data_IF_348481611595
#
_entry.id   IF_348481611595
#
_cell.length_a   1.000
_cell.length_b   1.000
_cell.length_c   1.000
_cell.angle_alpha   90.00
_cell.angle_beta   90.00
_cell.angle_gamma   90.00
#
_symmetry.space_group_name_H-M   'P 1'
#
loop_
_entity.id
_entity.type
_entity.pdbx_description
1 polymer ?
#
# COMPACT_ATOMS: atom_id res chain seq x y z
N UNK A 1 25.39 23.07 10.48
CA UNK A 1 24.45 22.54 9.92
C UNK A 1 23.10 21.46 10.47
N UNK A 2 21.99 21.66 10.57
CA UNK A 2 21.25 20.68 11.05
C UNK A 2 20.49 20.40 9.42
N UNK A 3 20.89 18.92 9.36
CA UNK A 3 19.96 18.00 8.43
C UNK A 3 18.74 17.63 9.06
N UNK A 4 17.77 17.86 8.35
CA UNK A 4 16.41 17.69 8.72
C UNK A 4 16.11 16.36 7.32
N UNK A 5 16.11 15.37 8.20
CA UNK A 5 15.84 13.83 7.82
C UNK A 5 14.34 14.20 7.11
N UNK A 6 13.99 14.22 5.80
CA UNK A 6 12.62 13.87 5.38
C UNK A 6 12.30 12.89 5.64
N UNK A 7 11.10 12.42 6.05
CA UNK A 7 10.75 10.64 6.07
C UNK A 7 10.19 10.31 5.52
N UNK A 8 10.52 8.55 5.04
CA UNK A 8 10.23 7.83 4.08
C UNK A 8 8.66 7.85 3.92
N UNK A 9 8.39 7.21 2.82
CA UNK A 9 6.85 7.09 2.62
C UNK A 9 6.50 5.44 2.07
N UNK A 10 6.90 4.54 2.45
CA UNK A 10 7.02 3.29 2.24
C UNK A 10 5.48 3.19 1.35
N UNK A 11 5.72 2.47 -0.30
CA UNK A 11 4.47 2.00 -1.24
C UNK A 11 4.93 0.65 -1.10
N UNK A 12 3.45 0.20 -0.96
CA UNK A 12 3.15 -1.25 -0.52
C UNK A 12 2.33 -2.15 -1.49
N UNK A 13 3.07 -2.43 -2.24
CA UNK A 13 2.42 -3.84 -3.49
C UNK A 13 2.04 -4.68 -3.08
N UNK A 14 0.36 -5.39 -3.38
CA UNK A 14 0.03 -6.79 -3.08
C UNK A 14 -0.68 -7.18 -3.75
N UNK A 15 -0.50 -8.62 -4.07
CA UNK A 15 -1.54 -9.41 -5.20
C UNK A 15 -2.84 -9.58 -4.89
N UNK A 16 -3.36 -8.51 -5.42
CA UNK A 16 -4.89 -8.82 -6.12
C UNK A 16 -5.62 -8.71 -3.96
N UNK A 17 -4.95 -8.32 -2.56
CA UNK A 17 -5.38 -8.09 -1.47
C UNK A 17 -5.04 -6.70 -0.52
N UNK A 18 -4.64 -5.66 -1.46
CA UNK A 18 -4.90 -4.58 -0.90
C UNK A 18 -5.86 -4.03 0.05
N UNK A 19 -6.70 -4.08 -0.44
CA UNK A 19 -8.55 -4.09 0.04
C UNK A 19 -8.41 -4.40 1.62
N UNK A 20 -7.79 -6.11 1.66
CA UNK A 20 -8.16 -6.14 3.23
C UNK A 20 -6.59 -6.12 4.04
N UNK A 21 -5.52 -5.77 2.90
CA UNK A 21 -4.91 -4.81 4.27
C UNK A 21 -4.89 -3.34 4.38
N UNK A 22 -5.90 -2.99 3.65
CA UNK A 22 -6.24 -1.28 3.67
C UNK A 22 -6.92 -1.75 5.17
N UNK A 23 -8.14 -2.43 5.05
CA UNK A 23 -8.91 -2.71 6.87
C UNK A 23 -8.46 -3.14 7.21
N UNK A 24 -7.61 -4.13 7.13
CA UNK A 24 -6.58 -4.25 8.82
C UNK A 24 -5.42 -3.30 8.85
N UNK A 25 -5.03 -2.46 8.44
CA UNK A 25 -4.36 -1.41 8.96
C UNK A 25 -4.56 -0.45 9.61
N UNK A 26 -5.73 -0.11 9.01
CA UNK A 26 -6.96 0.96 9.43
C UNK A 26 -7.20 0.66 10.58
N UNK A 27 -7.57 -0.90 10.87
CA UNK A 27 -7.75 -0.88 12.19
C UNK A 27 -6.51 -1.13 13.38
N UNK A 28 -6.02 -1.43 12.95
CA UNK A 28 -4.58 -1.86 13.95
C UNK A 28 -4.27 -0.75 13.79
N UNK A 29 -3.70 0.84 12.90
CA UNK A 29 -3.16 1.73 13.19
C UNK A 29 -4.21 2.71 13.93
N UNK A 30 -5.69 2.38 13.74
CA UNK A 30 -6.69 3.54 13.76
C UNK A 30 -6.32 5.08 12.94
N UNK A 31 -6.13 4.47 12.18
CA UNK A 31 -5.89 5.49 10.80
C UNK A 31 -7.00 5.60 9.71
N UNK A 32 -6.31 6.46 9.15
CA UNK A 32 -7.34 7.02 8.51
C UNK A 32 -7.34 6.88 6.68
N UNK A 33 -7.71 6.02 5.78
CA UNK A 33 -8.18 5.56 4.39
C UNK A 33 -8.27 6.70 3.35
N UNK A 34 -7.51 7.14 2.52
CA UNK A 34 -7.33 8.59 1.63
C UNK A 34 -6.92 8.32 0.55
N UNK A 35 -7.00 8.90 -0.65
CA UNK A 35 -6.64 8.82 -2.26
C UNK A 35 -7.02 7.43 -2.20
N UNK A 36 -8.13 6.68 -2.07
CA UNK A 36 -8.49 5.43 -2.73
C UNK A 36 -9.25 5.44 -4.83
N UNK A 37 -8.21 4.92 -4.99
CA UNK A 37 -8.57 4.84 -6.59
C UNK A 37 -8.50 2.61 -6.95
N UNK A 38 -8.92 2.51 -7.73
CA UNK A 38 -9.79 1.55 -8.32
C UNK A 38 -8.68 0.85 -9.75
N UNK A 39 -8.62 0.23 -10.41
CA UNK A 39 -8.61 -0.39 -12.05
C UNK A 39 -9.67 0.43 -12.79
N UNK A 40 -10.22 0.95 -13.56
CA UNK A 40 -10.79 0.93 -14.13
C UNK A 40 -12.38 0.34 -13.75
N UNK A 41 -13.14 0.21 -14.10
CA UNK A 41 -14.97 -0.48 -13.86
C UNK A 41 -14.91 -1.78 -12.89
N UNK A 42 -13.47 -2.20 -13.19
CA UNK A 42 -12.91 -3.20 -12.22
C UNK A 42 -12.91 -2.81 -11.02
N UNK A 43 -13.90 -2.79 -10.46
CA UNK A 43 -14.00 -2.32 -9.11
C UNK A 43 -13.23 -2.84 -7.82
N UNK A 44 -12.70 -4.20 -7.96
CA UNK A 44 -12.13 -4.94 -6.86
C UNK A 44 -10.66 -4.35 -6.78
N UNK A 45 -9.48 -4.39 -7.85
CA UNK A 45 -8.48 -4.16 -7.21
C UNK A 45 -8.00 -2.63 -7.22
N UNK A 46 -7.08 -2.33 -6.34
CA UNK A 46 -6.48 -0.72 -5.99
C UNK A 46 -5.47 -0.42 -6.60
N UNK A 47 -5.97 0.40 -7.56
CA UNK A 47 -5.28 1.20 -8.19
C UNK A 47 -3.73 2.32 -7.56
N UNK A 48 -4.28 2.64 -6.09
CA UNK A 48 -3.63 3.50 -5.44
C UNK A 48 -4.31 3.77 -4.17
N UNK A 49 -3.83 3.84 -2.83
CA UNK A 49 -4.52 4.30 -1.61
C UNK A 49 -3.52 4.68 -0.92
N UNK A 50 -3.50 5.42 0.01
CA UNK A 50 -3.06 6.36 1.48
C UNK A 50 -3.87 5.88 2.92
N UNK A 51 -2.69 4.81 4.00
CA UNK A 51 -2.88 4.72 5.24
C UNK A 51 -2.39 6.39 6.15
N UNK A 52 -2.97 6.92 6.77
CA UNK A 52 -2.18 8.04 7.85
C UNK A 52 -2.61 8.42 8.71
N UNK A 53 -2.19 8.32 9.92
CA UNK A 53 -1.93 8.69 11.25
C UNK A 53 -1.11 9.21 11.48
N UNK A 54 -1.14 10.99 12.15
CA UNK A 54 0.23 11.83 12.55
C UNK A 54 1.19 11.88 11.20
N UNK A 55 2.47 11.95 11.28
CA UNK A 55 3.77 11.42 10.89
C UNK A 55 3.50 10.61 10.02
N UNK A 56 2.63 9.05 10.32
CA UNK A 56 2.66 8.11 9.25
C UNK A 56 2.05 7.94 8.52
N UNK A 57 2.33 7.78 6.98
CA UNK A 57 2.00 8.16 5.96
C UNK A 57 2.57 6.49 5.21
N UNK A 58 1.81 5.50 4.73
CA UNK A 58 1.81 4.18 3.71
C UNK A 58 0.92 4.55 2.71
N UNK A 59 1.37 4.09 1.67
CA UNK A 59 0.78 4.46 -0.37
C UNK A 59 0.26 2.77 -0.18
N UNK A 60 -0.42 2.25 -0.47
CA UNK A 60 -0.80 1.07 -0.92
C UNK A 60 -1.77 0.90 -2.51
N UNK A 61 -1.16 0.08 -3.20
CA UNK A 61 -1.53 -0.60 -4.43
C UNK A 61 -2.00 -1.99 -4.41
N UNK A 62 -2.70 -2.64 -5.43
CA UNK A 62 -2.51 -4.39 -6.03
C UNK A 62 -0.96 -3.53 -7.45
N UNK A 63 -1.25 -5.26 -7.59
CA UNK A 63 -0.27 -5.47 -8.71
C UNK A 63 -1.18 -4.56 -9.99
N UNK A 64 -0.50 -4.71 -11.02
CA UNK A 64 -0.88 -3.94 -12.26
C UNK A 64 -1.49 -5.82 -12.84
N UNK A 65 -2.84 -5.91 -13.70
CA UNK A 65 -3.09 -6.82 -13.97
C UNK A 65 -2.63 -7.20 -15.38
N UNK A 66 -2.29 -8.60 -15.29
CA UNK A 66 -1.02 -9.20 -16.02
C UNK A 66 -0.13 -9.03 -15.62
N UNK A 67 0.66 -8.54 -15.09
CA UNK A 67 1.98 -8.16 -14.08
C UNK A 67 2.01 -8.36 -12.71
N UNK A 68 2.13 -10.04 -12.34
CA UNK A 68 2.12 -10.62 -11.08
C UNK A 68 3.37 -9.92 -10.43
N UNK A 69 3.29 -9.83 -8.78
CA UNK A 69 4.93 -9.95 -8.39
C UNK A 69 5.78 -11.17 -8.29
N UNK A 70 6.86 -11.09 -8.83
CA UNK A 70 7.96 -11.86 -8.77
C UNK A 70 7.78 -12.56 -7.60
N UNK A 71 7.63 -13.86 -7.25
CA UNK A 71 8.01 -14.58 -6.35
C UNK A 71 8.89 -14.48 -5.18
N UNK A 72 8.97 -14.04 -4.26
CA UNK A 72 10.26 -13.84 -3.56
C UNK A 72 11.17 -15.15 -3.64
N UNK A 73 12.35 -14.49 -4.03
CA UNK A 73 13.53 -16.05 -4.22
C UNK A 73 13.99 -16.79 -3.03
N UNK A 74 13.33 -17.99 -3.51
CA UNK A 74 13.77 -18.92 -2.50
C UNK A 74 15.13 -18.98 -1.82
N UNK A 75 16.09 -18.57 -2.46
CA UNK A 75 17.31 -18.55 -2.16
C UNK A 75 17.96 -18.42 -0.50
N UNK A 76 16.75 -17.66 0.28
CA UNK A 76 17.32 -17.01 1.41
C UNK A 76 16.52 -17.57 2.69
N UNK A 77 15.41 -18.68 2.17
CA UNK A 77 15.31 -19.21 3.72
C UNK A 77 15.75 -20.59 4.42
#
# INVERSE_FOLDING_TARGET
MRIQLKQATPYLMFDRQAKEALAFYEDVFRAEITDLQTYGEANDLVLHAKIKKGNLLLMVSDTFPGNPLEAENPAFI
#
